data_IF_508940612108
#
_entry.id   IF_508940612108
#
_cell.length_a   1.000
_cell.length_b   1.000
_cell.length_c   1.000
_cell.angle_alpha   90.00
_cell.angle_beta   90.00
_cell.angle_gamma   90.00
#
_symmetry.space_group_name_H-M   'P 1'
#
loop_
_entity.id
_entity.type
_entity.pdbx_description
1 polymer ?
#
# COMPACT_ATOMS: atom_id res chain seq x y z
N UNK A 1 -19.39 -17.39 -14.58
CA UNK A 1 -19.94 -16.16 -13.56
C UNK A 1 -20.24 -16.32 -12.01
N UNK A 2 -20.14 -17.59 -11.50
CA UNK A 2 -20.36 -17.59 -10.17
C UNK A 2 -19.30 -16.53 -9.34
N UNK A 3 -18.05 -16.81 -9.99
CA UNK A 3 -16.45 -15.77 -9.02
C UNK A 3 -16.54 -14.77 -9.10
N UNK A 4 -17.77 -13.97 -9.53
CA UNK A 4 -18.16 -12.35 -9.54
C UNK A 4 -18.53 -12.08 -8.39
N UNK A 5 -19.56 -13.25 -8.19
CA UNK A 5 -19.84 -12.38 -6.33
C UNK A 5 -19.00 -12.46 -5.20
N UNK A 6 -17.97 -13.04 -5.33
CA UNK A 6 -16.84 -13.01 -4.05
C UNK A 6 -15.96 -11.70 -4.55
N UNK A 7 -15.87 -11.04 -5.31
CA UNK A 7 -14.73 -10.09 -5.60
C UNK A 7 -15.74 -8.98 -5.42
N UNK A 8 -15.88 -7.71 -3.99
CA UNK A 8 -15.91 -6.28 -4.56
C UNK A 8 -14.93 -5.44 -4.54
N UNK A 9 -14.74 -4.67 -5.95
CA UNK A 9 -13.80 -3.57 -6.27
C UNK A 9 -14.47 -2.67 -5.49
N UNK A 10 -13.50 -2.00 -4.74
CA UNK A 10 -13.92 -0.51 -4.32
C UNK A 10 -12.44 0.37 -4.79
N UNK A 11 -13.12 1.40 -5.70
CA UNK A 11 -12.30 2.54 -6.23
C UNK A 11 -12.87 4.17 -5.46
N UNK A 12 -12.15 3.95 -5.05
CA UNK A 12 -11.52 5.46 -3.61
C UNK A 12 -11.32 6.06 -4.58
N UNK A 13 -12.24 7.51 -5.02
CA UNK A 13 -11.92 8.46 -5.66
C UNK A 13 -10.78 9.09 -4.75
N UNK A 14 -9.82 9.10 -5.59
CA UNK A 14 -8.50 10.02 -5.00
C UNK A 14 -9.17 11.20 -5.33
N UNK A 15 -9.51 12.29 -4.01
CA UNK A 15 -9.71 13.79 -4.44
C UNK A 15 -9.24 14.17 -5.97
N UNK A 16 -9.94 14.22 -6.57
CA UNK A 16 -9.58 13.95 -8.30
C UNK A 16 -8.95 15.58 -8.29
N UNK A 17 -7.65 15.65 -8.96
CA UNK A 17 -7.05 16.48 -9.78
C UNK A 17 -7.83 16.74 -10.47
N UNK A 18 -9.00 16.31 -11.23
CA UNK A 18 -10.07 17.47 -11.65
C UNK A 18 -10.22 19.00 -11.22
N UNK A 19 -9.66 18.89 -9.67
CA UNK A 19 -9.23 20.49 -9.77
C UNK A 19 -8.04 21.50 -10.18
N UNK A 20 -7.29 20.36 -10.82
CA UNK A 20 -6.56 20.93 -11.61
C UNK A 20 -6.43 20.77 -12.90
N UNK A 21 -6.98 20.02 -13.14
CA UNK A 21 -7.17 19.35 -14.59
C UNK A 21 -8.01 20.15 -15.54
N UNK A 22 -9.27 20.82 -14.51
CA UNK A 22 -9.97 22.08 -15.18
C UNK A 22 -9.69 23.12 -14.54
N UNK A 23 -9.13 24.44 -15.65
CA UNK A 23 -9.02 25.69 -15.40
C UNK A 23 -9.94 26.50 -15.15
N UNK A 24 -10.83 26.35 -14.16
CA UNK A 24 -11.66 26.56 -13.34
C UNK A 24 -10.87 27.52 -11.98
N UNK A 25 -10.14 28.87 -12.75
CA UNK A 25 -9.52 29.25 -11.39
C UNK A 25 -10.63 29.15 -9.74
N UNK A 26 -10.72 28.81 -9.23
CA UNK A 26 -10.98 29.32 -7.49
C UNK A 26 -10.16 29.64 -6.99
N UNK A 27 -10.45 31.02 -6.59
CA UNK A 27 -9.66 31.88 -5.73
C UNK A 27 -9.26 30.99 -4.47
N UNK A 28 -8.76 30.35 -4.36
CA UNK A 28 -8.21 29.50 -3.27
C UNK A 28 -7.90 28.15 -3.92
N UNK A 29 -7.24 28.36 -4.88
CA UNK A 29 -6.75 26.60 -5.87
C UNK A 29 -5.55 26.53 -5.66
N UNK A 30 -5.13 25.75 -4.95
CA UNK A 30 -3.80 25.80 -4.75
C UNK A 30 -2.75 25.58 -6.50
N UNK A 31 -2.04 26.23 -7.11
CA UNK A 31 -1.53 25.90 -8.31
C UNK A 31 -2.10 26.51 -9.48
N UNK A 32 -1.38 27.11 -10.38
CA UNK A 32 -2.11 28.02 -11.72
C UNK A 32 -1.48 27.59 -12.83
N UNK A 33 -2.01 26.49 -14.05
CA UNK A 33 -1.31 26.77 -15.33
C UNK A 33 -0.49 28.06 -15.43
N UNK A 34 0.67 28.54 -15.68
CA UNK A 34 0.97 29.57 -15.81
C UNK A 34 1.25 30.08 -17.40
N UNK A 35 1.56 28.87 -18.35
CA UNK A 35 2.19 28.25 -19.85
C UNK A 35 0.92 28.05 -20.39
N UNK A 36 -0.34 27.54 -19.95
CA UNK A 36 -1.11 27.20 -20.76
C UNK A 36 -1.06 25.61 -21.49
N UNK A 37 -0.24 24.98 -20.83
CA UNK A 37 0.04 23.77 -21.63
C UNK A 37 -0.89 22.93 -21.16
N UNK A 38 -1.52 22.74 -19.89
CA UNK A 38 -3.10 22.14 -19.64
C UNK A 38 -2.61 21.40 -18.22
N UNK A 39 -0.89 21.51 -17.93
CA UNK A 39 -0.67 20.97 -16.56
C UNK A 39 -0.31 22.07 -15.58
N UNK A 40 -0.14 21.48 -14.64
CA UNK A 40 0.43 22.17 -12.98
C UNK A 40 1.72 21.26 -13.03
N UNK A 41 3.11 22.30 -12.99
CA UNK A 41 4.51 21.34 -12.80
C UNK A 41 4.96 22.21 -11.79
N UNK A 42 6.36 21.89 -11.64
CA UNK A 42 7.06 22.49 -10.99
C UNK A 42 7.40 23.88 -11.48
N UNK A 43 7.82 25.23 -10.32
CA UNK A 43 8.13 26.20 -10.79
C UNK A 43 9.44 26.34 -9.95
N UNK A 44 10.73 27.00 -10.30
CA UNK A 44 11.63 27.78 -10.05
C UNK A 44 12.02 29.31 -9.90
N UNK A 45 12.14 29.54 -8.82
CA UNK A 45 12.37 31.01 -8.93
C UNK A 45 13.51 31.02 -8.40
N UNK A 46 14.35 32.22 -9.42
CA UNK A 46 15.86 32.13 -9.42
C UNK A 46 16.00 33.11 -8.15
N UNK A 47 16.74 33.03 -7.28
CA UNK A 47 16.89 33.88 -5.88
C UNK A 47 18.55 33.58 -5.45
N UNK A 48 19.66 34.64 -4.76
CA UNK A 48 20.27 34.81 -4.84
C UNK A 48 20.97 33.78 -3.83
N UNK A 49 20.17 33.53 -3.06
CA UNK A 49 20.24 32.75 -1.97
C UNK A 49 19.47 30.82 -1.79
N UNK A 50 18.90 31.09 -2.75
CA UNK A 50 17.94 29.63 -3.49
C UNK A 50 18.70 28.20 -2.76
N UNK A 51 18.14 27.70 -2.41
CA UNK A 51 18.75 26.32 -1.56
C UNK A 51 19.35 25.07 -2.68
N UNK A 52 18.63 25.58 -4.39
CA UNK A 52 18.78 24.30 -5.37
C UNK A 52 19.83 24.80 -6.74
N UNK A 53 20.70 23.99 -7.14
CA UNK A 53 20.66 24.70 -8.15
C UNK A 53 21.00 23.68 -9.46
N UNK A 54 21.17 23.70 -10.77
CA UNK A 54 21.20 23.03 -11.44
C UNK A 54 22.17 21.79 -11.44
N UNK A 55 21.89 20.27 -11.82
CA UNK A 55 22.75 19.29 -11.69
C UNK A 55 23.44 19.12 -13.23
N UNK A 56 24.64 18.71 -13.90
CA UNK A 56 24.82 18.11 -14.94
C UNK A 56 23.84 17.77 -15.95
N UNK A 57 22.65 17.31 -15.39
CA UNK A 57 21.85 16.81 -15.87
C UNK A 57 20.49 17.85 -15.68
N UNK A 58 20.43 18.53 -16.19
CA UNK A 58 19.91 19.59 -16.17
C UNK A 58 18.21 19.76 -16.48
N UNK A 59 17.45 18.47 -16.06
CA UNK A 59 16.37 18.00 -15.73
C UNK A 59 16.31 17.75 -13.99
N UNK A 60 17.39 17.96 -13.62
CA UNK A 60 17.56 17.43 -12.22
C UNK A 60 18.07 18.98 -11.13
N UNK A 61 17.82 19.00 -9.98
CA UNK A 61 18.88 19.81 -9.18
C UNK A 61 19.66 19.40 -8.23
N UNK A 62 20.70 20.14 -7.31
CA UNK A 62 21.45 19.82 -6.37
C UNK A 62 21.49 20.71 -5.13
N UNK A 63 21.77 20.17 -4.15
CA UNK A 63 21.80 20.99 -2.92
C UNK A 63 22.57 22.20 -3.64
N UNK A 64 22.67 23.62 -3.70
CA UNK A 64 23.65 24.77 -4.25
C UNK A 64 24.94 24.77 -2.83
N UNK A 65 25.69 24.69 -3.37
CA UNK A 65 27.08 25.11 -2.61
C UNK A 65 27.70 26.39 -2.50
N UNK A 66 28.10 27.16 -1.58
CA UNK A 66 29.11 28.87 -1.79
C UNK A 66 29.86 28.59 -3.47
N UNK A 67 29.03 29.61 -4.33
CA UNK A 67 29.60 29.98 -5.36
C UNK A 67 28.88 29.80 -6.34
N UNK A 68 27.76 28.46 -6.29
CA UNK A 68 27.11 27.85 -6.71
C UNK A 68 26.08 29.01 -7.97
N UNK A 69 25.59 29.21 -9.16
CA UNK A 69 24.79 29.54 -9.92
C UNK A 69 24.45 29.36 -10.90
N UNK A 70 22.98 30.26 -11.63
CA UNK A 70 22.21 30.27 -10.89
C UNK A 70 21.93 29.14 -9.81
N UNK A 71 20.79 29.97 -8.61
CA UNK A 71 20.09 28.93 -7.36
C UNK A 71 18.35 29.45 -7.48
N UNK A 72 17.77 28.46 -7.05
CA UNK A 72 16.23 28.78 -6.99
C UNK A 72 15.60 28.11 -5.81
N UNK A 73 14.71 29.04 -5.88
CA UNK A 73 13.39 28.31 -4.78
C UNK A 73 12.48 27.55 -5.46
N UNK A 74 11.79 26.87 -5.11
CA UNK A 74 11.04 25.46 -5.28
C UNK A 74 9.53 25.48 -5.11
N UNK A 75 8.62 25.69 -6.30
CA UNK A 75 7.37 26.43 -5.74
C UNK A 75 6.47 25.04 -6.77
N UNK A 76 5.14 25.00 -6.67
CA UNK A 76 4.06 24.17 -7.50
C UNK A 76 3.92 25.52 -8.36
N UNK A 77 3.71 25.17 -9.52
CA UNK A 77 3.29 26.38 -10.92
C UNK A 77 2.06 26.97 -10.80
N UNK A 78 2.25 28.40 -10.60
CA UNK A 78 1.55 29.40 -10.03
C UNK A 78 0.90 29.50 -8.54
N UNK A 79 1.53 28.55 -7.66
CA UNK A 79 1.21 28.92 -6.20
C UNK A 79 2.50 29.33 -5.60
N UNK A 80 3.51 30.58 -5.62
CA UNK A 80 4.37 30.96 -5.18
C UNK A 80 4.01 31.05 -3.88
N UNK A 81 5.68 30.61 -3.02
CA UNK A 81 5.41 30.07 -1.27
C UNK A 81 4.42 29.25 -0.84
N UNK A 82 3.69 28.41 -1.99
CA UNK A 82 3.13 27.35 -1.59
C UNK A 82 4.36 25.83 -1.84
N UNK A 83 4.47 25.74 -0.41
CA UNK A 83 5.71 24.27 -1.10
C UNK A 83 4.48 23.15 -1.68
N UNK A 84 5.37 22.17 -2.75
CA UNK A 84 4.32 20.86 -3.16
C UNK A 84 3.89 20.48 -1.98
N UNK A 85 2.93 20.32 -1.15
CA UNK A 85 2.24 19.77 -0.04
C UNK A 85 1.99 18.48 -0.61
N UNK A 86 1.83 17.69 0.31
CA UNK A 86 0.70 16.48 0.23
C UNK A 86 -0.48 16.89 -0.13
N UNK A 87 -0.91 16.47 -1.30
CA UNK A 87 -2.02 16.31 -1.83
C UNK A 87 -2.44 14.89 -1.07
N UNK A 88 -3.42 15.34 0.46
CA UNK A 88 -3.83 14.55 1.62
C UNK A 88 -3.08 12.86 1.41
N UNK A 89 -1.93 11.97 1.92
CA UNK A 89 -1.77 11.09 1.69
C UNK A 89 -2.95 10.08 2.77
N UNK A 90 -4.11 9.48 1.84
CA UNK A 90 -4.96 8.47 2.29
C UNK A 90 -4.70 7.78 3.11
N UNK A 91 -3.25 7.15 3.50
CA UNK A 91 -2.74 5.88 3.79
C UNK A 91 -1.73 6.46 5.00
N UNK A 92 -1.14 7.95 5.30
CA UNK A 92 -1.09 8.31 6.44
C UNK A 92 -1.77 8.70 8.00
N UNK A 93 -2.78 8.36 7.88
CA UNK A 93 -3.86 8.38 8.53
C UNK A 93 -4.30 7.55 9.34
N UNK A 94 -3.52 5.80 9.03
CA UNK A 94 -4.12 4.84 9.28
C UNK A 94 -3.82 4.22 10.49
N UNK A 95 -4.32 4.00 12.13
CA UNK A 95 -3.36 3.52 12.79
C UNK A 95 -2.57 1.93 12.76
N UNK A 96 -1.60 2.29 12.63
CA UNK A 96 -0.22 0.94 12.55
C UNK A 96 -0.10 0.25 13.87
N UNK A 97 -0.65 -1.44 13.79
CA UNK A 97 -0.36 -2.08 15.08
C UNK A 97 0.85 -1.47 16.08
N UNK A 98 1.97 -0.81 16.02
CA UNK A 98 3.14 -0.62 15.73
C UNK A 98 3.33 1.20 16.29
N UNK A 99 2.09 1.60 16.13
CA UNK A 99 2.01 3.27 16.62
C UNK A 99 1.98 3.29 18.09
N UNK A 100 3.31 3.31 18.60
CA UNK A 100 3.79 3.82 19.76
C UNK A 100 3.93 4.89 19.69
N UNK A 101 2.72 6.17 19.77
CA UNK A 101 2.69 7.30 19.82
C UNK A 101 4.05 7.75 20.53
N UNK A 102 4.89 8.21 20.48
CA UNK A 102 5.71 8.95 20.74
C UNK A 102 5.33 10.53 21.22
N UNK A 103 4.13 11.05 20.42
CA UNK A 103 3.60 12.31 20.60
C UNK A 103 1.98 11.48 21.03
N UNK A 104 1.83 12.16 22.06
CA UNK A 104 0.49 11.76 23.09
C UNK A 104 -0.31 13.01 22.58
N UNK A 105 -0.47 13.71 21.78
CA UNK A 105 -1.56 14.96 21.49
C UNK A 105 -1.82 14.64 20.19
N UNK A 106 -1.48 13.81 19.30
CA UNK A 106 -2.11 13.58 17.75
C UNK A 106 -3.21 13.32 18.09
N UNK A 107 -4.23 13.49 16.88
CA UNK A 107 -5.65 13.17 17.36
C UNK A 107 -5.57 12.14 16.27
N UNK A 108 -5.93 11.06 16.76
CA UNK A 108 -6.35 9.48 16.08
C UNK A 108 -7.41 9.79 15.15
N UNK A 109 -7.76 10.84 14.67
CA UNK A 109 -8.94 11.05 13.32
C UNK A 109 -8.75 10.16 12.16
N UNK A 110 -8.93 9.13 11.78
CA UNK A 110 -9.04 8.47 10.44
C UNK A 110 -9.90 9.60 9.51
N UNK A 111 -9.43 10.12 8.89
CA UNK A 111 -9.68 10.98 7.72
C UNK A 111 -10.80 10.58 6.69
N UNK A 112 -12.02 11.04 6.53
CA UNK A 112 -12.98 11.10 5.61
C UNK A 112 -11.56 11.71 4.17
N UNK A 113 -11.77 10.13 3.61
CA UNK A 113 -12.64 9.10 3.00
C UNK A 113 -12.20 7.32 3.73
N UNK A 114 -10.67 7.51 4.53
CA UNK A 114 -10.19 6.41 4.50
C UNK A 114 -11.36 5.61 5.67
N UNK A 115 -11.97 6.04 6.71
CA UNK A 115 -13.12 5.99 7.31
C UNK A 115 -13.80 4.74 6.35
N UNK A 116 -14.58 5.57 5.92
CA UNK A 116 -15.77 4.65 5.54
C UNK A 116 -15.11 3.58 4.63
N UNK A 117 -14.04 3.05 4.40
CA UNK A 117 -12.86 2.04 4.20
C UNK A 117 -12.65 1.00 5.04
N UNK A 118 -12.23 1.50 6.13
CA UNK A 118 -12.00 0.67 7.48
C UNK A 118 -13.42 0.19 7.86
N UNK A 119 -14.35 1.39 7.92
CA UNK A 119 -15.66 0.27 8.21
C UNK A 119 -16.78 -0.69 7.31
N UNK A 120 -16.78 0.13 5.88
CA UNK A 120 -16.55 -1.62 5.36
C UNK A 120 -16.13 -2.78 5.45
N UNK A 121 -14.53 -2.80 5.39
CA UNK A 121 -13.53 -3.87 5.58
C UNK A 121 -13.68 -4.38 7.08
N UNK A 122 -14.01 -3.81 7.64
CA UNK A 122 -14.70 -4.21 9.34
C UNK A 122 -16.21 -4.63 9.36
N UNK A 123 -17.15 -4.75 8.27
CA UNK A 123 -18.02 -4.73 8.28
C UNK A 123 -18.43 -6.44 7.27
N UNK A 124 -17.09 -6.21 6.24
CA UNK A 124 -16.88 -7.60 5.61
C UNK A 124 -17.14 -8.46 5.72
N UNK A 125 -17.15 -9.58 5.63
CA UNK A 125 -16.37 -11.25 5.72
C UNK A 125 -15.01 -11.13 4.71
N UNK A 126 -14.18 -9.95 4.76
CA UNK A 126 -12.98 -9.78 4.02
C UNK A 126 -12.12 -10.98 4.21
N UNK A 127 -11.77 -11.48 3.80
CA UNK A 127 -9.97 -12.72 3.86
C UNK A 127 -9.09 -11.98 3.12
N UNK A 128 -8.69 -11.34 2.10
CA UNK A 128 -7.72 -10.56 1.73
C UNK A 128 -7.94 -9.10 1.08
N UNK A 129 -7.54 -7.85 1.22
CA UNK A 129 -7.20 -6.86 0.56
C UNK A 129 -5.94 -6.83 -0.15
N UNK A 130 -6.12 -5.90 -1.54
CA UNK A 130 -5.22 -5.57 -2.44
C UNK A 130 -5.53 -4.51 -2.62
N UNK A 131 -4.09 -3.71 -2.50
CA UNK A 131 -3.50 -2.22 -2.59
C UNK A 131 -3.22 -2.39 -3.93
N UNK A 132 -3.95 -0.89 -5.08
CA UNK A 132 -3.19 -1.13 -6.41
C UNK A 132 -2.90 0.25 -6.53
N UNK A 133 -1.05 -0.31 -6.63
CA UNK A 133 -0.26 1.31 -6.78
C UNK A 133 0.52 1.60 -8.22
N UNK A 134 0.85 2.74 -7.79
CA UNK A 134 1.49 2.58 -9.51
C UNK A 134 3.16 2.64 -9.73
N UNK A 135 3.76 2.72 -8.84
CA UNK A 135 4.97 3.35 -8.64
C UNK A 135 6.16 2.23 -8.43
N UNK A 136 6.40 1.11 -8.21
CA UNK A 136 6.95 -0.02 -7.70
C UNK A 136 7.45 -1.71 -8.56
N UNK A 137 6.26 -1.79 -9.94
CA UNK A 137 6.30 -2.20 -10.95
C UNK A 137 6.13 -4.17 -10.06
N UNK A 138 5.73 -4.07 -8.72
CA UNK A 138 5.97 -5.51 -8.02
C UNK A 138 4.86 -5.70 -6.65
N UNK A 139 5.21 -6.51 -6.04
CA UNK A 139 4.26 -7.12 -5.11
C UNK A 139 5.14 -6.24 -3.52
N UNK A 140 4.72 -5.33 -2.93
CA UNK A 140 4.95 -5.04 -1.73
C UNK A 140 3.93 -6.13 -0.58
N UNK A 141 4.44 -6.06 0.91
CA UNK A 141 3.90 -6.52 1.89
C UNK A 141 4.83 -6.00 3.12
N UNK A 142 3.90 -5.73 4.04
CA UNK A 142 4.81 -5.92 5.21
C UNK A 142 5.69 -6.68 5.75
N UNK A 143 6.63 -5.38 6.67
CA UNK A 143 7.55 -6.22 7.62
C UNK A 143 7.68 -5.71 8.82
N UNK A 144 8.20 -6.47 10.12
CA UNK A 144 8.86 -7.72 10.30
C UNK A 144 7.24 -8.76 10.06
N UNK A 145 7.02 -9.59 8.91
CA UNK A 145 6.28 -11.12 9.63
C UNK A 145 7.41 -11.89 9.40
N UNK A 146 7.56 -12.46 10.50
CA UNK A 146 8.29 -14.00 10.94
C UNK A 146 7.81 -15.36 9.96
N UNK A 147 8.23 -16.21 9.94
CA UNK A 147 8.26 -17.46 9.49
C UNK A 147 7.25 -17.60 8.45
N UNK A 148 6.13 -18.70 8.69
CA UNK A 148 5.00 -19.16 7.47
C UNK A 148 4.91 -17.95 6.41
N UNK A 149 3.79 -16.56 7.52
CA UNK A 149 3.66 -16.16 6.66
C UNK A 149 4.48 -14.98 5.36
N UNK A 150 5.82 -14.67 6.12
CA UNK A 150 7.02 -14.42 5.21
C UNK A 150 6.91 -15.45 3.80
N UNK A 151 7.41 -16.51 3.99
CA UNK A 151 7.27 -17.84 3.08
C UNK A 151 6.61 -17.38 2.13
N UNK A 152 5.13 -17.50 2.83
CA UNK A 152 4.61 -17.41 1.92
C UNK A 152 3.49 -15.83 0.76
N UNK A 153 4.55 -14.73 1.31
CA UNK A 153 4.58 -13.53 0.77
C UNK A 153 5.53 -13.42 -0.54
N UNK A 154 6.97 -14.26 0.17
CA UNK A 154 8.34 -14.62 -0.55
C UNK A 154 7.57 -15.26 -1.89
N UNK A 155 6.63 -16.24 -1.82
CA UNK A 155 6.35 -17.17 -3.02
C UNK A 155 5.06 -16.63 -3.72
N UNK A 156 4.46 -15.91 -3.42
CA UNK A 156 3.32 -14.94 -3.98
C UNK A 156 3.94 -13.93 -4.71
N UNK A 157 5.23 -13.08 -4.15
CA UNK A 157 5.86 -12.23 -5.06
C UNK A 157 6.71 -13.00 -6.29
N UNK A 158 7.09 -14.19 -6.00
CA UNK A 158 8.33 -14.74 -7.55
C UNK A 158 6.75 -15.27 -7.97
N UNK A 159 5.85 -15.65 -7.88
CA UNK A 159 3.94 -15.96 -8.79
C UNK A 159 4.02 -14.79 -9.62
N UNK A 160 3.94 -13.74 -8.54
CA UNK A 160 3.87 -12.58 -9.57
C UNK A 160 4.69 -12.25 -10.47
N UNK A 161 5.98 -12.01 -10.26
CA UNK A 161 6.80 -11.99 -10.90
C UNK A 161 6.86 -12.60 -11.99
N UNK A 162 6.85 -14.25 -12.32
CA UNK A 162 6.81 -14.82 -13.00
C UNK A 162 5.34 -14.45 -14.33
N UNK A 163 3.82 -14.27 -13.57
CA UNK A 163 2.34 -14.21 -14.40
C UNK A 163 2.23 -12.88 -14.67
N UNK A 164 3.11 -11.91 -14.10
CA UNK A 164 2.67 -10.62 -14.32
C UNK A 164 4.54 -9.95 -15.19
N UNK A 165 4.88 -11.19 -15.91
CA UNK A 165 6.49 -10.47 -15.98
C UNK A 165 6.91 -9.34 -16.19
N UNK A 166 7.70 -9.52 -14.61
CA UNK A 166 8.01 -8.43 -14.23
C UNK A 166 9.02 -9.00 -13.54
N UNK A 167 10.58 -8.32 -13.97
CA UNK A 167 11.96 -8.80 -13.53
C UNK A 167 12.18 -8.56 -11.90
N UNK A 168 11.25 -7.79 -11.03
CA UNK A 168 12.10 -6.91 -10.17
C UNK A 168 10.93 -8.30 -9.00
N UNK A 169 12.45 -8.34 -7.66
CA UNK A 169 12.02 -8.93 -6.61
C UNK A 169 11.07 -8.69 -5.81
N UNK A 170 9.99 -9.98 -5.11
CA UNK A 170 9.25 -9.04 -4.11
C UNK A 170 9.84 -8.30 -3.05
N UNK A 171 9.26 -6.85 -3.01
CA UNK A 171 9.51 -5.91 -2.12
C UNK A 171 8.82 -5.96 -0.59
N UNK A 172 10.13 -6.15 0.25
CA UNK A 172 9.16 -6.01 1.81
C UNK A 172 8.93 -4.69 1.79
N UNK A 173 7.90 -3.97 2.10
CA UNK A 173 7.46 -2.82 2.39
C UNK A 173 8.23 -2.40 2.99
N UNK A 174 8.82 -1.19 2.83
CA UNK A 174 9.81 -0.18 4.14
C UNK A 174 9.01 0.73 5.04
N UNK A 175 7.82 0.96 4.86
CA UNK A 175 6.82 1.60 5.61
C UNK A 175 6.75 1.02 6.97
N UNK A 176 7.12 -0.27 7.05
CA UNK A 176 7.60 -0.63 8.64
C UNK A 176 8.81 0.31 8.94
N UNK A 177 8.25 1.10 9.15
CA UNK A 177 10.21 1.94 9.86
C UNK A 177 10.27 1.25 11.08
N UNK A 178 11.12 1.63 11.52
CA UNK A 178 11.54 1.50 13.10
C UNK A 178 10.63 2.05 14.02
N UNK A 179 10.13 1.93 15.39
CA UNK A 179 9.86 2.35 16.15
C UNK A 179 9.97 3.42 16.31
N UNK A 180 9.19 4.77 16.46
CA UNK A 180 9.49 6.16 16.79
C UNK A 180 9.32 6.84 15.16
N UNK A 181 8.96 6.27 13.96
CA UNK A 181 8.20 7.45 12.92
C UNK A 181 7.42 6.87 12.64
N UNK A 182 6.09 7.85 12.22
CA UNK A 182 4.82 7.41 11.95
C UNK A 182 4.51 6.24 10.72
N UNK A 183 4.64 5.20 10.91
CA UNK A 183 3.90 4.00 10.13
C UNK A 183 2.29 3.83 9.82
N UNK A 184 2.21 3.45 9.17
CA UNK A 184 0.40 3.31 8.95
C UNK A 184 -0.15 3.03 7.69
N UNK A 185 0.35 2.51 6.56
CA UNK A 185 -0.06 1.97 5.53
C UNK A 185 -1.70 1.59 5.92
N UNK A 186 -2.54 1.36 4.36
CA UNK A 186 -3.66 0.41 4.60
C UNK A 186 -3.50 -0.68 4.97
N UNK A 187 -2.72 -1.47 4.17
CA UNK A 187 -1.98 -2.69 4.00
C UNK A 187 -1.55 -2.91 6.04
N UNK A 188 -0.66 -2.32 6.12
CA UNK A 188 -0.29 -2.47 7.91
C UNK A 188 -1.23 -2.51 8.68
N UNK A 189 -2.65 -1.89 8.76
CA UNK A 189 -3.53 -1.79 9.30
C UNK A 189 -4.42 -3.06 8.79
N UNK A 190 -4.79 -3.38 7.69
CA UNK A 190 -5.56 -4.49 7.18
C UNK A 190 -4.82 -5.53 8.38
N UNK A 191 -3.52 -6.28 7.99
CA UNK A 191 -2.57 -7.02 8.60
C UNK A 191 -2.96 -7.22 10.05
N UNK A 192 -3.39 -5.88 10.74
CA UNK A 192 -3.94 -5.83 12.34
C UNK A 192 -4.87 -7.21 12.23
N UNK A 193 -5.78 -6.59 11.29
CA UNK A 193 -7.16 -7.42 11.46
C UNK A 193 -7.07 -8.85 11.54
N UNK A 194 -7.97 -9.71 12.74
CA UNK A 194 -8.25 -11.29 12.62
C UNK A 194 -9.02 -11.47 10.66
N UNK A 195 -7.66 -12.70 10.61
CA UNK A 195 -7.93 -13.42 9.00
C UNK A 195 -8.24 -12.88 8.05
N UNK A 196 -7.34 -11.30 8.08
CA UNK A 196 -7.59 -10.20 6.57
C UNK A 196 -5.98 -10.50 6.50
N UNK A 197 -5.67 -10.74 5.05
CA UNK A 197 -4.26 -10.89 4.23
C UNK A 197 -4.38 -9.50 3.93
N UNK A 198 -3.31 -8.85 3.53
CA UNK A 198 -3.04 -7.82 2.70
C UNK A 198 -1.86 -7.47 2.01
N UNK A 199 -1.64 -6.79 0.83
CA UNK A 199 -0.81 -6.70 -0.21
C UNK A 199 -0.99 -5.24 -0.76
N UNK A 200 0.29 -5.08 -1.49
CA UNK A 200 0.00 -3.73 -2.64
C UNK A 200 0.44 -4.31 -3.56
N UNK A 201 0.00 -4.47 -4.77
CA UNK A 201 0.23 -4.67 -6.29
C UNK A 201 0.63 -3.88 -7.07
N UNK A 202 1.55 -3.55 -7.35
CA UNK A 202 1.67 -2.34 -9.01
C UNK A 202 2.08 -3.14 -10.16
N UNK A 203 1.09 -2.98 -11.07
CA UNK A 203 1.80 -3.27 -12.35
C UNK A 203 2.61 -1.85 -13.29
N UNK A 204 2.89 -0.88 -12.73
CA UNK A 204 3.68 0.21 -13.03
C UNK A 204 4.91 0.34 -12.34
N UNK A 205 5.50 1.08 -12.90
CA UNK A 205 6.72 1.62 -12.21
C UNK A 205 8.53 0.54 -12.47
N UNK A 206 9.32 1.21 -11.97
CA UNK A 206 10.65 0.81 -11.98
C UNK A 206 11.24 -0.39 -10.92
N UNK A 207 11.23 -1.09 -11.42
CA UNK A 207 11.44 -2.60 -10.72
C UNK A 207 12.53 -2.48 -9.67
N UNK A 208 12.63 -2.84 -8.60
CA UNK A 208 13.36 -2.01 -7.35
C UNK A 208 14.51 -2.76 -7.81
N UNK A 209 15.72 -1.82 -8.24
CA UNK A 209 17.00 -1.87 -8.51
C UNK A 209 17.79 -2.97 -7.82
N UNK A 210 17.83 -2.89 -6.55
CA UNK A 210 17.84 -3.85 -5.01
C UNK A 210 16.97 -4.66 -4.38
N UNK A 211 17.22 -5.57 -3.59
CA UNK A 211 16.73 -6.42 -2.62
C UNK A 211 16.67 -5.04 -1.47
N UNK A 212 15.86 -5.02 -0.71
CA UNK A 212 15.52 -3.33 0.01
C UNK A 212 16.68 -3.13 1.45
N UNK A 213 17.65 -3.36 0.63
CA UNK A 213 19.13 -3.22 2.29
C UNK A 213 19.01 -1.80 1.05
N UNK A 214 18.26 -0.28 2.10
CA UNK A 214 18.47 0.91 1.75
C UNK A 214 19.73 1.05 1.40
N UNK A 215 20.38 1.34 0.25
CA UNK A 215 21.39 2.06 0.42
C UNK A 215 21.25 3.46 0.76
N UNK A 216 22.48 3.31 1.73
CA UNK A 216 23.03 4.27 2.50
C UNK A 216 22.78 5.52 2.01
N UNK A 217 21.39 6.41 1.80
CA UNK A 217 20.73 7.02 1.45
C UNK A 217 19.55 7.62 0.43
N UNK A 218 18.79 6.36 0.06
CA UNK A 218 18.10 6.24 -0.69
C UNK A 218 16.66 6.96 0.27
N UNK A 219 16.33 7.71 0.24
CA UNK A 219 14.96 8.43 0.58
C UNK A 219 14.08 7.27 -0.01
N UNK A 220 12.70 7.25 1.13
CA UNK A 220 11.27 6.59 0.80
C UNK A 220 11.28 7.16 0.00
N UNK A 221 10.53 6.51 -1.68
CA UNK A 221 10.08 7.69 -2.91
C UNK A 221 8.65 7.68 -2.33
N UNK A 222 7.63 7.73 -1.07
CA UNK A 222 6.96 7.86 -0.51
C UNK A 222 6.70 9.42 0.60
N UNK A 223 8.08 9.38 0.86
CA UNK A 223 8.14 10.83 1.72
C UNK A 223 8.20 11.63 0.88
N UNK A 224 7.82 12.65 0.93
CA UNK A 224 7.48 13.87 -0.11
C UNK A 224 8.43 14.26 -1.19
N UNK A 225 9.10 14.20 -2.34
CA UNK A 225 9.99 13.87 -2.86
C UNK A 225 10.99 15.27 -2.47
N UNK A 226 11.90 15.37 -2.52
CA UNK A 226 13.01 16.37 -2.64
C UNK A 226 13.06 16.65 -3.87
N UNK A 227 13.48 17.95 -4.66
CA UNK A 227 13.61 18.31 -5.94
C UNK A 227 14.00 16.74 -7.06
N UNK A 228 13.45 17.27 -7.89
CA UNK A 228 13.71 16.16 -9.02
C UNK A 228 15.35 16.13 -9.01
N UNK A 229 15.62 14.80 -8.36
CA UNK A 229 17.21 15.09 -7.84
C UNK A 229 18.26 14.19 -8.09
N UNK A 230 18.96 14.24 -8.10
CA UNK A 230 20.40 12.89 -8.64
C UNK A 230 19.98 11.71 -8.40
N UNK A 231 18.99 11.83 -7.30
CA UNK A 231 18.63 10.17 -6.43
C UNK A 231 17.65 9.79 -7.80
N UNK A 232 16.68 10.43 -8.34
CA UNK A 232 15.36 10.54 -9.55
C UNK A 232 16.01 10.00 -11.06
N UNK A 233 17.36 10.10 -10.98
CA UNK A 233 18.10 9.56 -12.28
C UNK A 233 17.62 8.40 -12.61
N UNK A 234 17.79 7.22 -11.79
CA UNK A 234 17.47 6.16 -12.19
C UNK A 234 15.91 5.55 -12.74
N UNK A 235 14.97 6.66 -12.28
CA UNK A 235 13.56 6.65 -12.59
C UNK A 235 12.93 7.28 -14.07
N UNK A 236 14.54 8.64 -14.29
CA UNK A 236 14.71 8.81 -15.39
C UNK A 236 15.17 8.24 -16.44
N UNK A 237 15.64 7.59 -16.39
CA UNK A 237 16.47 6.16 -17.20
C UNK A 237 14.96 5.73 -17.83
N UNK A 238 14.97 4.96 -16.51
CA UNK A 238 13.65 4.28 -17.17
C UNK A 238 12.41 4.96 -17.39
N UNK A 239 11.76 5.93 -17.50
CA UNK A 239 11.08 6.80 -17.83
C UNK A 239 11.39 6.71 -18.77
N UNK A 240 12.45 7.10 -19.74
CA UNK A 240 13.21 7.74 -21.09
C UNK A 240 13.17 5.99 -21.75
N UNK A 241 13.40 4.85 -20.85
CA UNK A 241 13.54 3.83 -21.68
C UNK A 241 11.49 3.19 -22.22
N UNK A 242 10.86 3.43 -21.25
CA UNK A 242 9.32 2.86 -21.26
C UNK A 242 8.22 4.09 -22.12
N UNK A 243 8.86 5.09 -22.47
CA UNK A 243 8.09 6.39 -22.59
C UNK A 243 8.46 7.18 -23.29
N UNK A 244 9.83 7.49 -23.95
CA UNK A 244 10.65 7.69 -24.95
C UNK A 244 10.94 9.42 -24.24
N UNK A 245 11.20 9.46 -22.89
CA UNK A 245 11.29 11.02 -22.47
C UNK A 245 9.96 11.34 -22.47
N UNK A 246 8.95 11.04 -22.47
CA UNK A 246 7.54 11.79 -22.49
C UNK A 246 7.05 12.30 -20.50
N UNK A 247 7.97 11.37 -19.75
CA UNK A 247 7.96 11.40 -18.44
C UNK A 247 8.50 13.20 -18.03
N UNK A 248 9.45 13.39 -18.43
CA UNK A 248 9.86 15.11 -18.15
C UNK A 248 9.62 16.32 -19.42
N UNK A 249 9.46 17.29 -18.62
CA UNK A 249 8.57 18.24 -19.08
C UNK A 249 10.17 19.27 -18.96
N UNK A 250 10.95 19.54 -19.98
CA UNK A 250 11.84 20.82 -20.27
C UNK A 250 11.87 21.89 -19.38
N UNK A 251 12.79 22.30 -18.53
CA UNK A 251 12.67 23.66 -17.82
C UNK A 251 12.56 24.91 -18.76
N UNK A 252 11.52 25.57 -19.09
CA UNK A 252 10.94 26.87 -20.21
C UNK A 252 11.22 27.75 -19.33
N UNK A 253 11.31 29.00 -19.63
CA UNK A 253 11.26 30.58 -19.22
C UNK A 253 9.73 30.76 -19.30
N UNK A 254 8.96 30.96 -17.84
CA UNK A 254 7.82 31.60 -18.18
C UNK A 254 7.51 32.75 -16.92
N UNK A 255 6.77 33.86 -17.34
CA UNK A 255 6.51 35.19 -17.04
C UNK A 255 5.52 35.07 -15.89
N UNK A 256 5.42 35.04 -14.62
CA UNK A 256 4.45 35.06 -13.56
C UNK A 256 3.65 36.09 -13.57
N UNK A 257 2.34 36.05 -12.22
CA UNK A 257 1.39 37.29 -12.90
C UNK A 257 2.00 38.44 -12.26
N UNK A 258 3.45 38.56 -11.16
CA UNK A 258 3.80 39.59 -10.64
C UNK A 258 4.87 40.04 -12.49
N UNK A 259 5.29 39.55 -12.77
CA UNK A 259 6.71 39.85 -14.05
C UNK A 259 7.77 39.26 -13.89
N UNK A 260 7.87 38.27 -12.80
CA UNK A 260 9.11 37.50 -12.52
C UNK A 260 8.93 36.50 -13.55
N UNK A 261 10.13 36.54 -14.17
CA UNK A 261 10.84 35.09 -14.91
C UNK A 261 11.21 33.97 -14.35
N UNK A 262 10.97 32.99 -14.28
CA UNK A 262 10.43 31.80 -13.15
C UNK A 262 10.84 30.46 -14.56
N UNK A 263 11.55 29.81 -14.16
CA UNK A 263 11.64 28.12 -15.30
C UNK A 263 10.06 27.26 -14.90
N UNK A 264 9.04 27.16 -15.24
CA UNK A 264 8.37 26.05 -15.48
C UNK A 264 8.77 24.60 -15.91
N UNK A 265 9.22 23.28 -15.57
CA UNK A 265 8.89 22.44 -15.87
C UNK A 265 9.22 20.91 -15.30
N UNK A 266 9.67 19.87 -14.88
CA UNK A 266 9.98 18.66 -14.14
C UNK A 266 9.06 17.70 -14.63
N UNK A 267 8.85 16.93 -13.53
CA UNK A 267 7.94 14.97 -14.00
C UNK A 267 6.65 16.10 -14.26
N UNK A 268 5.84 15.25 -15.42
CA UNK A 268 4.66 15.60 -15.43
C UNK A 268 3.77 14.73 -14.54
N UNK A 269 2.54 15.31 -14.42
CA UNK A 269 1.85 14.67 -12.84
C UNK A 269 1.68 13.08 -13.76
N UNK A 270 1.10 12.25 -12.56
CA UNK A 270 0.59 10.92 -12.97
C UNK A 270 1.56 9.79 -13.63
N UNK A 271 2.93 10.43 -14.55
CA UNK A 271 3.98 9.63 -15.64
C UNK A 271 4.44 8.80 -14.37
N UNK A 272 4.91 8.57 -13.10
CA UNK A 272 5.31 7.70 -12.32
C UNK A 272 4.25 6.75 -11.71
N UNK A 273 2.98 7.15 -11.86
CA UNK A 273 1.53 5.90 -10.75
C UNK A 273 1.14 5.82 -12.23
N UNK A 274 1.10 5.94 -13.84
CA UNK A 274 0.13 5.30 -14.65
C UNK A 274 1.38 4.58 -15.89
N UNK A 275 0.78 3.57 -16.27
CA UNK A 275 1.23 3.20 -18.02
C UNK A 275 0.92 4.03 -18.84
N UNK A 276 1.71 4.37 -19.85
CA UNK A 276 1.22 4.75 -20.79
C UNK A 276 -0.13 3.88 -21.39
N UNK A 277 -0.77 4.49 -21.77
CA UNK A 277 -2.08 4.44 -22.26
C UNK A 277 -2.34 3.21 -23.20
N UNK A 278 -1.08 2.75 -24.04
CA UNK A 278 -0.84 1.40 -24.70
C UNK A 278 -0.63 0.50 -24.41
N UNK A 279 0.32 0.84 -22.93
CA UNK A 279 0.61 -0.60 -22.18
C UNK A 279 -0.48 -1.06 -21.35
N UNK A 280 -1.30 -0.32 -20.83
CA UNK A 280 -2.36 -0.16 -19.96
C UNK A 280 -2.52 -1.82 -20.06
N UNK A 281 -3.21 -2.15 -20.66
CA UNK A 281 -3.44 -3.79 -21.03
C UNK A 281 -3.03 -4.39 -20.84
N UNK A 282 -2.02 -4.29 -21.34
CA UNK A 282 -0.45 -5.56 -21.54
C UNK A 282 -0.23 -5.64 -19.48
N UNK A 283 0.25 -4.50 -19.02
CA UNK A 283 0.41 -4.21 -17.61
C UNK A 283 -0.91 -4.44 -16.61
N UNK A 284 -2.10 -4.55 -17.14
CA UNK A 284 -2.99 -5.30 -16.12
C UNK A 284 -3.44 -6.68 -16.32
N UNK A 285 -3.04 -7.11 -17.58
CA UNK A 285 -3.41 -8.43 -17.95
C UNK A 285 -2.78 -9.18 -16.96
N UNK A 286 -0.94 -9.20 -16.61
CA UNK A 286 -0.52 -10.13 -15.80
C UNK A 286 -0.86 -9.87 -14.00
N UNK A 287 -1.62 -8.75 -13.89
CA UNK A 287 -2.35 -8.75 -12.49
C UNK A 287 -3.40 -9.42 -12.03
N UNK A 288 -4.67 -9.78 -13.35
CA UNK A 288 -5.48 -10.82 -13.33
C UNK A 288 -4.94 -12.03 -13.35
N UNK A 289 -4.27 -12.53 -14.44
CA UNK A 289 -3.81 -13.73 -14.18
C UNK A 289 -3.12 -14.30 -12.60
N UNK A 290 -2.68 -13.18 -11.74
CA UNK A 290 -2.36 -13.12 -10.38
C UNK A 290 -3.22 -13.27 -9.77
N UNK A 291 -3.97 -12.76 -9.47
CA UNK A 291 -5.41 -12.46 -9.17
C UNK A 291 -6.30 -13.67 -8.68
N UNK A 292 -6.95 -14.24 -9.95
CA UNK A 292 -7.75 -14.81 -9.94
C UNK A 292 -7.26 -15.66 -9.50
N UNK A 293 -5.87 -17.06 -9.45
CA UNK A 293 -5.99 -17.84 -9.08
C UNK A 293 -5.50 -18.24 -7.32
N UNK A 294 -5.39 -16.54 -7.28
CA UNK A 294 -4.94 -16.37 -5.66
C UNK A 294 -6.72 -16.57 -5.62
N UNK A 295 -7.42 -15.89 -5.59
CA UNK A 295 -8.84 -16.28 -5.12
C UNK A 295 -9.74 -17.58 -4.93
N UNK A 296 -8.89 -18.61 -6.09
CA UNK A 296 -9.60 -20.03 -5.82
C UNK A 296 -9.09 -20.23 -4.61
N UNK A 297 -7.59 -20.11 -4.16
CA UNK A 297 -6.49 -20.70 -3.15
C UNK A 297 -7.03 -19.91 -1.89
N UNK A 298 -8.23 -18.68 -1.72
CA UNK A 298 -8.03 -18.34 -0.68
C UNK A 298 -8.81 -19.09 0.68
N UNK A 299 -8.56 -18.90 2.09
CA UNK A 299 -9.15 -19.70 2.91
C UNK A 299 -10.13 -20.41 3.12
N UNK A 300 -11.22 -21.53 2.44
CA UNK A 300 -12.39 -21.53 2.83
C UNK A 300 -12.40 -22.93 3.59
N UNK A 301 -13.61 -22.82 4.99
CA UNK A 301 -13.81 -23.84 5.43
C UNK A 301 -15.55 -24.46 5.68
N UNK A 302 -15.26 -25.69 5.52
CA UNK A 302 -16.41 -26.58 5.60
C UNK A 302 -16.87 -27.05 6.37
N UNK A 303 -17.70 -27.11 7.69
CA UNK A 303 -17.94 -27.86 8.38
C UNK A 303 -18.51 -29.28 8.22
N UNK A 304 -18.17 -30.21 8.33
CA UNK A 304 -18.13 -31.89 8.25
C UNK A 304 -18.61 -32.36 9.64
N UNK A 305 -19.15 -33.45 9.53
CA UNK A 305 -19.47 -34.87 10.20
C UNK A 305 -19.94 -33.63 12.22
N UNK A 306 -20.82 -32.99 11.82
CA UNK A 306 -21.58 -32.02 13.02
C UNK A 306 -22.35 -33.01 13.64
N UNK A 307 -22.07 -33.40 14.97
CA UNK A 307 -22.92 -34.14 16.14
C UNK A 307 -23.25 -33.04 17.16
N UNK A 308 -24.33 -33.35 17.69
CA UNK A 308 -24.67 -32.82 19.15
C UNK A 308 -25.31 -33.84 19.96
N UNK A 309 -24.74 -33.59 21.05
CA UNK A 309 -24.69 -34.72 22.17
C UNK A 309 -25.42 -34.03 23.43
N UNK A 310 -26.59 -34.52 24.05
CA UNK A 310 -26.95 -33.81 24.98
C UNK A 310 -26.41 -34.23 26.18
N UNK A 311 -26.07 -33.13 27.53
CA UNK A 311 -25.82 -33.50 28.21
C UNK A 311 -26.23 -33.14 29.83
N UNK A 312 -27.27 -33.25 30.11
CA UNK A 312 -28.43 -32.60 31.16
C UNK A 312 -28.81 -31.43 30.23
N UNK A 313 -28.12 -30.21 31.02
CA UNK A 313 -28.46 -28.86 30.27
C UNK A 313 -27.57 -28.24 29.79
N UNK A 314 -26.52 -29.11 28.95
CA UNK A 314 -25.45 -28.98 28.23
C UNK A 314 -25.56 -29.44 26.83
N UNK A 315 -25.41 -28.59 25.68
CA UNK A 315 -25.21 -29.50 24.28
C UNK A 315 -23.80 -29.29 24.63
N UNK A 316 -23.07 -30.62 23.93
CA UNK A 316 -21.64 -30.53 23.51
C UNK A 316 -21.99 -30.78 21.92
N UNK A 317 -21.69 -30.17 21.13
CA UNK A 317 -21.31 -29.64 19.32
C UNK A 317 -19.88 -30.34 19.30
N UNK A 318 -19.64 -31.02 18.56
CA UNK A 318 -18.58 -31.44 17.75
C UNK A 318 -18.69 -31.42 16.24
N UNK A 319 -18.17 -30.62 15.98
CA UNK A 319 -17.57 -30.67 14.34
C UNK A 319 -15.90 -30.68 13.51
N UNK A 320 -16.04 -31.25 12.32
CA UNK A 320 -14.83 -31.56 11.82
C UNK A 320 -14.47 -30.59 10.66
N UNK A 321 -13.68 -29.46 10.92
CA UNK A 321 -13.32 -28.05 9.47
C UNK A 321 -12.29 -29.12 8.72
N UNK A 322 -13.03 -29.18 7.39
CA UNK A 322 -12.69 -29.13 6.37
C UNK A 322 -11.46 -27.94 5.68
N UNK A 323 -10.83 -27.87 5.46
CA UNK A 323 -10.21 -26.53 4.73
C UNK A 323 -10.19 -27.07 3.22
N UNK A 324 -11.05 -26.26 2.57
CA UNK A 324 -11.03 -26.46 0.86
C UNK A 324 -10.32 -25.54 -0.08
N UNK A 325 -9.59 -24.16 1.01
CA UNK A 325 -8.34 -24.03 0.05
C UNK A 325 -6.88 -24.37 0.53
N UNK A 326 -5.90 -23.92 -0.16
CA UNK A 326 -4.51 -23.73 0.59
C UNK A 326 -3.70 -22.57 0.89
N UNK A 327 -4.78 -21.41 0.96
CA UNK A 327 -4.24 -19.92 1.81
C UNK A 327 -4.51 -20.30 2.95
N UNK A 328 -3.30 -20.36 4.27
CA UNK A 328 -3.63 -19.84 5.43
C UNK A 328 -4.61 -18.81 6.17
N UNK A 329 -5.36 -19.34 7.51
CA UNK A 329 -6.58 -18.50 8.18
C UNK A 329 -6.21 -17.19 8.16
N UNK A 330 -4.57 -16.90 8.49
CA UNK A 330 -4.88 -15.96 9.34
C UNK A 330 -3.57 -15.74 9.17
N UNK A 331 -2.52 -14.44 9.01
CA UNK A 331 -1.06 -14.11 9.15
C UNK A 331 -0.52 -14.38 10.60
N UNK A 332 0.33 -14.91 10.79
CA UNK A 332 0.66 -14.78 12.44
C UNK A 332 0.05 -15.85 13.31
N UNK A 333 -0.37 -16.80 12.86
CA UNK A 333 -0.67 -17.79 14.32
C UNK A 333 -0.38 -19.03 13.78
N UNK A 334 1.07 -19.09 14.48
CA UNK A 334 1.66 -20.69 14.50
C UNK A 334 1.41 -21.60 14.45
N UNK A 335 0.80 -22.57 13.25
CA UNK A 335 0.74 -23.79 13.00
C UNK A 335 1.42 -24.79 12.32
N UNK A 336 2.87 -25.22 12.53
CA UNK A 336 3.58 -25.94 11.95
C UNK A 336 3.02 -27.56 12.16
N UNK A 337 2.23 -27.62 12.97
CA UNK A 337 1.71 -28.95 14.11
C UNK A 337 0.24 -29.18 13.16
N UNK A 338 -0.74 -28.81 12.90
CA UNK A 338 -1.94 -29.03 12.32
C UNK A 338 -1.65 -29.08 10.78
N UNK A 339 -1.16 -28.58 9.80
CA UNK A 339 -1.19 -29.24 8.46
C UNK A 339 -0.17 -30.40 7.83
N UNK A 340 1.02 -30.43 8.43
CA UNK A 340 1.79 -31.82 7.90
C UNK A 340 0.54 -33.01 7.66
N UNK A 341 -0.17 -33.05 9.18
CA UNK A 341 -0.18 -34.98 9.36
C UNK A 341 -2.25 -34.97 8.80
N UNK A 342 -2.51 -34.19 7.67
CA UNK A 342 -4.26 -34.47 7.30
C UNK A 342 -4.55 -34.39 8.86
N UNK A 343 -4.05 -33.56 10.06
CA UNK A 343 -4.75 -33.75 11.15
C UNK A 343 -6.04 -32.52 10.67
N UNK A 344 -7.34 -33.03 10.82
CA UNK A 344 -8.40 -32.05 10.95
C UNK A 344 -8.64 -31.97 12.33
N UNK A 345 -8.80 -30.88 12.98
CA UNK A 345 -8.51 -30.51 14.14
C UNK A 345 -10.39 -30.24 14.48
N UNK A 346 -10.46 -30.90 15.59
CA UNK A 346 -11.96 -30.96 16.24
C UNK A 346 -12.34 -30.02 16.62
N UNK A 347 -13.73 -29.39 16.27
CA UNK A 347 -13.84 -27.74 17.11
C UNK A 347 -14.69 -28.79 18.13
N UNK A 348 -14.51 -28.26 19.54
CA UNK A 348 -15.48 -28.89 20.72
C UNK A 348 -15.82 -27.59 21.51
N UNK A 349 -17.27 -27.17 21.36
CA UNK A 349 -17.33 -26.16 22.32
C UNK A 349 -18.60 -26.69 23.14
N UNK A 350 -18.76 -26.48 24.48
CA UNK A 350 -19.73 -26.92 25.19
C UNK A 350 -21.07 -25.54 25.46
N UNK A 351 -22.39 -25.69 24.95
CA UNK A 351 -23.03 -24.90 25.14
C UNK A 351 -24.07 -25.00 26.05
N UNK A 352 -24.85 -23.84 26.77
CA UNK A 352 -25.71 -24.18 27.73
C UNK A 352 -27.34 -24.38 26.60
N UNK A 353 -27.98 -25.34 27.03
CA UNK A 353 -28.96 -25.79 26.42
C UNK A 353 -30.32 -24.86 26.11
N UNK A 354 -30.13 -23.91 26.79
CA UNK A 354 -31.04 -22.37 26.01
C UNK A 354 -30.58 -21.63 25.09
N UNK A 355 -29.67 -21.84 24.57
CA UNK A 355 -28.72 -21.08 23.35
C UNK A 355 -29.33 -21.48 21.97
N UNK A 356 -30.52 -21.20 21.45
CA UNK A 356 -31.31 -21.73 20.61
C UNK A 356 -30.59 -21.50 18.76
N UNK A 357 -29.94 -20.10 19.08
CA UNK A 357 -28.65 -19.95 17.81
C UNK A 357 -27.38 -19.39 18.17
N UNK A 358 -26.28 -19.72 17.80
CA UNK A 358 -25.01 -19.31 17.59
C UNK A 358 -25.48 -18.26 16.02
N UNK A 359 -24.69 -17.51 15.90
CA UNK A 359 -24.60 -16.56 14.97
C UNK A 359 -22.99 -15.94 14.87
N UNK A 360 -22.37 -16.85 14.71
CA UNK A 360 -21.02 -15.89 14.22
C UNK A 360 -19.81 -15.45 15.19
N UNK A 361 -19.05 -15.23 15.65
CA UNK A 361 -17.69 -15.81 14.70
C UNK A 361 -16.81 -16.03 15.45
N UNK A 362 -16.75 -16.32 16.77
CA UNK A 362 -15.37 -16.75 17.62
C UNK A 362 -15.90 -17.80 18.18
N UNK A 363 -14.91 -18.98 17.72
CA UNK A 363 -14.85 -20.00 18.16
C UNK A 363 -12.77 -20.15 18.04
N UNK A 364 -12.76 -20.04 19.74
CA UNK A 364 -11.44 -20.25 19.75
C UNK A 364 -11.20 -22.09 20.03
N UNK A 365 -10.23 -22.11 19.13
CA UNK A 365 -9.88 -23.86 19.09
C UNK A 365 -8.73 -23.75 20.22
N UNK A 366 -8.86 -24.56 21.16
CA UNK A 366 -8.03 -24.95 22.35
C UNK A 366 -7.25 -25.99 22.29
N UNK A 367 -5.94 -25.93 21.93
CA UNK A 367 -4.85 -27.12 22.24
C UNK A 367 -5.44 -27.74 23.27
N UNK A 368 -5.46 -29.63 22.99
CA UNK A 368 -5.49 -30.45 24.09
C UNK A 368 -4.55 -30.48 25.07
N UNK A 369 -5.55 -29.85 26.62
CA UNK A 369 -4.21 -30.12 27.68
C UNK A 369 -4.08 -31.36 27.70
N UNK A 370 -2.48 -31.42 27.56
CA UNK A 370 -2.10 -32.74 28.16
C UNK A 370 -2.63 -33.14 28.95
N UNK A 371 -2.99 -34.33 29.50
CA UNK A 371 -3.23 -35.28 30.99
C UNK A 371 -2.07 -35.00 31.73
N UNK A 372 -2.31 -34.31 32.86
CA UNK A 372 -1.17 -34.25 34.16
C UNK A 372 -1.09 -32.90 34.47
N UNK A 373 -1.75 -31.49 33.50
CA UNK A 373 -0.93 -30.21 34.23
C UNK A 373 -1.92 -29.39 35.25
N UNK A 374 -2.69 -30.13 36.17
CA UNK A 374 -3.23 -29.59 37.04
C UNK A 374 -3.24 -30.13 38.60
N UNK A 375 -1.33 -29.05 38.75
CA UNK A 375 -0.85 -29.28 40.13
C UNK A 375 -1.65 -28.60 41.07
N UNK A 376 -2.36 -28.91 42.58
CA UNK A 376 -3.01 -28.18 43.69
C UNK A 376 -2.70 -26.83 43.47
N UNK A 377 -4.12 -25.90 43.18
CA UNK A 377 -4.07 -24.26 43.58
C UNK A 377 -3.79 -24.18 44.54
N UNK A 378 -2.84 -22.78 44.93
CA UNK A 378 -3.19 -21.89 45.96
C UNK A 378 -3.33 -20.24 45.21
#
# INVERSE_FOLDING_TARGET
>A
DDLRSDLTFLALPFPSVELLEKGEAHRGSPGRDLDGDGLVLEMLEERQDGPWTPSRDARFLVAARPGDGPRYDRWIEGAPGVEPTEVGDLEAGLPAMHWRTTDPDRSFEISEPVRGLVEYVMQSDCAMVLVFQGNHGGLTYPDPMGGQAQSLYEHLGETFRAVADRPGAPVRSTRFEPPGRAGGSLVDWCLALPRVWAMEISPWGMPPLHPPERAPGVRDPWEFRPPIDVEDRPWAHWLDEKRGGEGFAPWRPVTSIDGTVCLVGGWKPRTFWNPPELELESQVRGVVAFVLPLVERLSALELCDVSVARDGELCRVRARLRALGSFPLTPGVGSEKNVRDGAVPWLQANVPSHIHRIVGPEVRAFAPIPPGTLGPAV
#
